data_IF_903816038555
#
_entry.id   IF_903816038555
#
_cell.length_a   1.000
_cell.length_b   1.000
_cell.length_c   1.000
_cell.angle_alpha   90.00
_cell.angle_beta   90.00
_cell.angle_gamma   90.00
#
_symmetry.space_group_name_H-M   'P 1'
#
loop_
_entity.id
_entity.type
_entity.pdbx_description
1 polymer ?
#
# COMPACT_ATOMS: atom_id res chain seq x y z
N UNK A 1 11.53 20.59 -10.01
CA UNK A 1 11.72 20.40 -11.06
C UNK A 1 12.25 19.17 -11.93
N UNK A 2 11.74 18.15 -11.07
CA UNK A 2 11.53 16.70 -11.69
C UNK A 2 10.04 16.94 -11.89
N UNK A 3 9.47 17.57 -11.74
CA UNK A 3 7.87 17.75 -12.47
C UNK A 3 8.19 17.71 -13.70
N UNK A 4 8.64 18.64 -14.73
CA UNK A 4 8.55 18.06 -16.38
C UNK A 4 8.78 17.06 -16.73
N UNK A 5 9.77 16.19 -16.17
CA UNK A 5 10.62 14.96 -16.89
C UNK A 5 9.34 13.85 -15.89
N UNK A 6 8.52 14.00 -15.29
CA UNK A 6 7.49 13.53 -14.65
C UNK A 6 6.21 13.68 -15.59
N UNK A 7 6.21 14.59 -15.83
CA UNK A 7 4.88 14.99 -16.82
C UNK A 7 4.86 14.61 -18.24
N UNK A 8 6.00 14.46 -18.71
CA UNK A 8 6.54 13.80 -19.90
C UNK A 8 6.43 12.60 -19.60
N UNK A 9 6.62 11.79 -18.94
CA UNK A 9 6.66 10.62 -18.46
C UNK A 9 5.12 10.58 -18.57
N UNK A 10 4.35 10.80 -17.86
CA UNK A 10 2.99 10.52 -17.67
C UNK A 10 2.01 10.76 -19.12
N UNK A 11 2.66 11.81 -19.50
CA UNK A 11 1.97 12.03 -21.03
C UNK A 11 2.68 10.65 -21.30
N UNK A 12 2.81 10.17 -22.61
CA UNK A 12 3.81 9.03 -23.06
C UNK A 12 3.27 7.75 -21.79
N UNK A 13 2.97 7.80 -20.89
CA UNK A 13 2.27 6.60 -20.46
C UNK A 13 0.65 7.02 -20.28
N UNK A 14 0.26 7.74 -20.22
CA UNK A 14 -1.66 8.02 -20.57
C UNK A 14 -1.97 7.59 -22.10
N UNK A 15 -1.12 7.21 -22.87
CA UNK A 15 -1.61 6.41 -23.83
C UNK A 15 -1.66 4.86 -23.44
N UNK A 16 -1.31 4.18 -22.45
CA UNK A 16 -1.31 3.30 -22.27
C UNK A 16 -1.93 2.88 -21.20
N UNK A 17 -1.77 3.86 -20.49
CA UNK A 17 -3.16 3.66 -19.28
C UNK A 17 -4.22 4.01 -19.64
N UNK A 18 -4.97 4.58 -20.67
CA UNK A 18 -6.47 4.36 -21.16
C UNK A 18 -6.45 3.85 -21.48
N UNK A 19 -5.54 2.71 -22.59
CA UNK A 19 -6.12 1.49 -22.82
C UNK A 19 -7.02 0.37 -21.39
N UNK A 20 -6.49 0.76 -20.10
CA UNK A 20 -6.71 0.08 -19.08
C UNK A 20 -7.85 0.57 -18.23
N UNK A 21 -8.12 2.34 -18.54
CA UNK A 21 -9.12 2.76 -17.81
C UNK A 21 -8.95 3.68 -17.10
N UNK A 22 -7.28 3.41 -17.17
CA UNK A 22 -6.75 5.11 -15.99
C UNK A 22 -6.84 6.20 -16.61
N UNK A 23 -6.25 7.28 -16.24
CA UNK A 23 -5.52 8.31 -16.82
C UNK A 23 -4.18 8.17 -16.47
N UNK A 24 -3.52 9.49 -17.30
CA UNK A 24 -2.25 9.21 -17.17
C UNK A 24 -1.41 9.81 -15.85
N UNK A 25 -2.13 10.61 -15.07
CA UNK A 25 -1.65 11.33 -13.76
C UNK A 25 -1.90 10.13 -12.77
N UNK A 26 -2.87 8.96 -13.03
CA UNK A 26 -2.17 7.54 -12.54
C UNK A 26 -1.01 7.02 -12.12
N UNK A 27 -0.25 7.09 -12.91
CA UNK A 27 1.27 6.75 -13.09
C UNK A 27 2.04 6.86 -11.41
N UNK A 28 1.80 8.22 -11.64
CA UNK A 28 2.68 8.77 -10.80
C UNK A 28 2.50 8.28 -9.45
N UNK A 29 1.22 8.30 -8.81
CA UNK A 29 0.59 7.52 -7.18
C UNK A 29 1.57 6.11 -7.16
N UNK A 30 1.25 5.38 -8.78
CA UNK A 30 1.57 3.68 -8.71
C UNK A 30 2.83 3.60 -8.35
N UNK A 31 3.51 4.59 -9.25
CA UNK A 31 5.27 4.90 -9.05
C UNK A 31 5.50 4.81 -7.70
N UNK A 32 4.84 5.61 -7.24
CA UNK A 32 5.59 6.26 -5.71
C UNK A 32 5.07 4.17 -4.53
N UNK A 33 3.99 4.45 -5.16
CA UNK A 33 3.49 2.76 -4.09
C UNK A 33 4.52 1.67 -4.58
N UNK A 34 5.05 1.51 -5.57
CA UNK A 34 6.61 0.48 -5.37
C UNK A 34 6.90 0.42 -4.32
N UNK A 35 7.71 1.60 -3.69
CA UNK A 35 7.95 1.84 -2.49
C UNK A 35 7.42 1.72 -1.15
N UNK A 36 5.94 2.43 -1.42
CA UNK A 36 4.80 2.28 0.13
C UNK A 36 4.06 2.88 -0.76
N UNK A 37 2.90 2.31 -0.33
CA UNK A 37 1.28 2.18 -0.67
C UNK A 37 1.20 3.69 0.25
N UNK A 38 0.88 4.17 0.97
CA UNK A 38 0.36 5.47 1.94
C UNK A 38 1.03 6.58 1.17
N UNK A 39 2.67 6.69 0.94
CA UNK A 39 2.63 7.86 0.05
C UNK A 39 2.32 7.87 -1.65
N UNK A 40 2.04 6.57 -2.29
CA UNK A 40 1.20 6.27 -3.17
C UNK A 40 -0.01 6.78 -3.49
N UNK A 41 -0.90 6.47 -2.63
CA UNK A 41 -2.49 7.05 -1.94
C UNK A 41 -2.30 8.41 -2.14
N UNK A 42 -1.31 9.23 -1.07
CA UNK A 42 -1.31 10.49 -0.88
C UNK A 42 -1.04 11.42 -1.79
N UNK A 43 -0.36 10.76 -3.26
CA UNK A 43 -0.33 11.66 -4.40
C UNK A 43 -0.90 11.49 -5.33
N UNK A 44 -2.26 10.53 -4.67
CA UNK A 44 -3.15 10.57 -5.85
C UNK A 44 -4.07 11.46 -5.74
N UNK A 45 -3.74 12.79 -4.86
CA UNK A 45 -5.06 13.78 -4.44
C UNK A 45 -3.92 14.99 -5.59
N UNK A 46 -3.05 14.45 -6.11
CA UNK A 46 -2.91 15.40 -7.57
C UNK A 46 -3.91 14.77 -8.65
N UNK A 47 -4.90 14.13 -8.56
CA UNK A 47 -5.58 13.86 -9.47
C UNK A 47 -6.71 14.10 -9.37
N UNK A 48 -7.74 15.75 -10.15
CA UNK A 48 -8.12 16.40 -10.10
C UNK A 48 -9.82 15.77 -9.93
N UNK A 49 -9.63 14.86 -11.14
CA UNK A 49 -10.93 14.09 -11.55
C UNK A 49 -11.23 13.39 -10.12
N UNK A 50 -12.10 13.55 -9.73
CA UNK A 50 -12.30 12.69 -8.41
C UNK A 50 -12.41 10.94 -8.47
N UNK A 51 -13.39 10.72 -9.85
CA UNK A 51 -13.68 9.45 -10.15
C UNK A 51 -12.11 8.91 -10.13
N UNK A 52 -11.74 9.18 -11.71
CA UNK A 52 -10.07 8.67 -11.49
C UNK A 52 -9.22 8.94 -10.01
N UNK A 53 -9.46 9.65 -9.17
CA UNK A 53 -8.88 9.56 -7.87
C UNK A 53 -9.23 8.75 -7.26
N UNK A 54 -10.36 8.36 -7.19
CA UNK A 54 -10.63 7.06 -6.07
C UNK A 54 -11.00 5.88 -7.02
N UNK A 55 -10.53 5.68 -8.43
CA UNK A 55 -10.27 4.58 -8.68
C UNK A 55 -8.44 4.17 -8.51
N UNK A 56 -7.63 5.00 -8.99
CA UNK A 56 -6.60 4.93 -8.57
C UNK A 56 -6.14 4.58 -7.51
N UNK A 57 -7.17 5.35 -6.10
CA UNK A 57 -6.32 4.69 -4.73
C UNK A 57 -6.93 2.88 -4.34
N UNK A 58 -8.27 2.92 -5.38
CA UNK A 58 -8.56 1.25 -5.12
C UNK A 58 -7.04 0.33 -5.50
N UNK A 59 -6.85 1.23 -6.79
CA UNK A 59 -5.82 0.04 -7.66
C UNK A 59 -4.88 0.08 -7.14
N UNK A 60 -3.87 1.11 -6.32
CA UNK A 60 -2.95 1.21 -5.82
C UNK A 60 -2.49 0.52 -4.78
N UNK A 61 -3.42 0.06 -4.16
CA UNK A 61 -3.57 -0.98 -3.04
C UNK A 61 -3.10 -2.22 -3.54
N UNK A 62 -3.14 -2.54 -4.37
CA UNK A 62 -2.62 -3.81 -5.09
C UNK A 62 -1.10 -3.75 -5.56
N UNK A 63 -0.82 -3.08 -5.36
CA UNK A 63 0.55 -2.76 -6.13
C UNK A 63 1.64 -3.31 -4.81
N UNK A 64 2.42 -4.32 -5.56
CA UNK A 64 3.81 -4.93 -4.40
C UNK A 64 4.85 -4.13 -4.00
N UNK A 65 4.30 -3.37 -3.01
CA UNK A 65 5.21 -2.36 -2.17
C UNK A 65 6.41 -3.17 -1.58
N UNK A 66 7.80 -2.46 -1.15
CA UNK A 66 8.95 -2.82 -0.85
C UNK A 66 8.53 -3.84 0.34
N UNK A 67 7.46 -3.29 1.63
CA UNK A 67 7.42 -3.90 2.33
C UNK A 67 6.23 -5.28 2.32
N UNK A 68 5.64 -5.46 1.58
CA UNK A 68 4.84 -6.87 0.76
C UNK A 68 6.25 -8.19 0.40
N UNK A 69 7.25 -7.65 -0.28
CA UNK A 69 8.19 -8.47 -0.57
C UNK A 69 9.05 -9.78 0.42
N UNK A 70 9.45 -8.88 1.53
CA UNK A 70 10.05 -10.01 2.73
C UNK A 70 8.73 -10.94 2.94
N UNK A 71 7.40 -10.77 3.33
CA UNK A 71 6.01 -12.02 2.95
C UNK A 71 6.60 -12.56 2.05
N UNK A 72 6.30 -12.17 0.88
CA UNK A 72 6.07 -13.20 -0.39
C UNK A 72 7.17 -13.60 -0.23
N UNK A 73 8.21 -13.04 -0.02
CA UNK A 73 10.07 -14.42 0.14
C UNK A 73 9.71 -15.45 1.34
N UNK A 74 9.26 -15.08 2.42
CA UNK A 74 8.92 -15.69 3.05
C UNK A 74 8.01 -16.75 2.79
N UNK A 75 6.78 -17.04 2.17
CA UNK A 75 5.80 -17.14 2.08
C UNK A 75 6.76 -18.53 1.00
N UNK A 76 7.12 -18.32 -0.21
CA UNK A 76 7.90 -18.64 -1.25
C UNK A 76 8.68 -19.94 -0.87
N UNK A 77 9.60 -19.15 -0.15
CA UNK A 77 10.35 -20.07 0.73
C UNK A 77 9.84 -21.37 1.83
N UNK A 78 8.77 -20.82 2.07
CA UNK A 78 8.12 -22.07 3.01
C UNK A 78 7.46 -22.84 2.11
N UNK A 79 6.37 -22.63 1.06
CA UNK A 79 6.19 -23.54 -0.18
C UNK A 79 6.45 -23.86 -0.81
N UNK A 80 7.98 -23.50 -1.66
CA UNK A 80 8.29 -23.92 -2.78
C UNK A 80 9.69 -24.04 -2.54
N UNK A 81 10.46 -24.47 -1.28
CA UNK A 81 12.23 -24.48 -1.50
C UNK A 81 12.92 -24.97 -2.51
N UNK A 82 13.67 -23.78 -3.14
CA UNK A 82 14.29 -24.10 -4.40
C UNK A 82 13.79 -23.60 -5.51
N UNK A 83 12.62 -22.60 -5.58
CA UNK A 83 12.42 -22.59 -6.41
C UNK A 83 12.21 -20.81 -6.81
N UNK A 84 13.51 -20.05 -7.57
CA UNK A 84 13.76 -18.79 -7.47
C UNK A 84 12.83 -17.88 -8.12
N UNK A 85 11.59 -18.73 -8.69
CA UNK A 85 10.71 -17.85 -10.08
C UNK A 85 9.32 -17.33 -9.00
N UNK A 86 9.44 -18.17 -7.83
CA UNK A 86 7.74 -17.66 -7.16
C UNK A 86 8.12 -16.28 -6.92
N UNK A 87 8.47 -15.74 -6.08
CA UNK A 87 8.81 -14.70 -5.82
C UNK A 87 9.05 -13.25 -6.64
N UNK A 88 9.10 -13.39 -8.30
CA UNK A 88 9.29 -12.38 -9.28
C UNK A 88 7.98 -13.04 -9.86
N UNK A 89 7.32 -13.98 -9.87
CA UNK A 89 5.67 -14.42 -10.38
C UNK A 89 5.13 -13.52 -9.31
N UNK A 90 4.73 -13.47 -8.00
CA UNK A 90 4.04 -13.16 -7.60
C UNK A 90 3.76 -11.44 -7.67
N UNK A 91 4.74 -10.98 -8.12
CA UNK A 91 5.07 -9.25 -8.24
C UNK A 91 3.98 -9.28 -9.86
N UNK A 92 4.55 -9.84 -10.60
CA UNK A 92 3.67 -10.40 -12.11
C UNK A 92 2.43 -10.33 -11.50
N UNK A 93 2.02 -11.06 -10.77
CA UNK A 93 0.58 -11.35 -10.70
C UNK A 93 0.06 -10.18 -10.02
N UNK A 94 0.48 -9.92 -8.80
CA UNK A 94 0.06 -8.16 -8.22
C UNK A 94 -0.13 -7.13 -9.59
N UNK A 95 0.56 -7.01 -10.58
CA UNK A 95 0.65 -6.16 -11.79
C UNK A 95 -0.60 -6.55 -12.46
N UNK A 96 -0.77 -7.93 -12.87
CA UNK A 96 -1.26 -7.98 -13.74
C UNK A 96 -3.45 -7.80 -13.36
N UNK A 97 -3.24 -8.21 -11.45
CA UNK A 97 -4.20 -8.01 -10.73
C UNK A 97 -4.64 -6.24 -10.63
N UNK A 98 -3.58 -5.54 -11.15
CA UNK A 98 -4.20 -4.02 -11.01
C UNK A 98 -4.85 -3.72 -12.50
N UNK A 99 -4.50 -4.57 -13.18
CA UNK A 99 -4.98 -4.17 -14.59
C UNK A 99 -6.36 -4.39 -14.69
N UNK A 100 -6.26 -5.82 -14.18
CA UNK A 100 -7.70 -6.29 -13.99
C UNK A 100 -8.75 -6.02 -13.43
N UNK A 101 -8.53 -5.51 -12.15
CA UNK A 101 -9.31 -4.82 -11.57
C UNK A 101 -9.50 -3.95 -11.79
N UNK A 102 -8.48 -2.48 -12.66
CA UNK A 102 -9.19 -1.23 -13.22
C UNK A 102 -9.94 -1.41 -14.20
N UNK A 103 -9.89 -2.20 -15.06
CA UNK A 103 -10.90 -2.77 -16.13
C UNK A 103 -12.27 -3.09 -15.68
N UNK A 104 -11.99 -4.15 -14.80
CA UNK A 104 -13.11 -4.39 -13.68
C UNK A 104 -14.19 -3.40 -13.57
N UNK A 105 -12.93 -2.72 -12.35
CA UNK A 105 -14.21 -1.49 -11.64
C UNK A 105 -14.51 -0.34 -12.78
N UNK A 106 -13.90 0.08 -13.87
CA UNK A 106 -14.48 1.28 -14.77
C UNK A 106 -15.68 0.64 -15.48
N UNK A 107 -15.84 -0.94 -15.59
CA UNK A 107 -17.31 -0.87 -15.99
C UNK A 107 -18.46 -1.05 -15.08
N UNK A 108 -17.83 -1.02 -14.03
CA UNK A 108 -19.06 -0.50 -12.79
C UNK A 108 -19.56 0.85 -13.12
N UNK A 109 -20.57 1.50 -13.22
CA UNK A 109 -21.46 2.46 -13.18
C UNK A 109 -20.81 3.68 -12.12
N UNK A 110 -20.49 3.05 -11.23
CA UNK A 110 -19.67 4.35 -10.34
C UNK A 110 -18.89 4.75 -10.84
N UNK A 111 -17.90 3.89 -11.74
CA UNK A 111 -16.61 4.75 -12.67
C UNK A 111 -16.67 4.77 -14.17
N UNK A 112 -18.24 4.60 -14.22
CA UNK A 112 -18.23 4.85 -15.85
C UNK A 112 -17.91 6.10 -16.23
N UNK A 113 -17.48 6.30 -17.49
CA UNK A 113 -16.63 7.41 -17.74
C UNK A 113 -15.67 7.02 -18.77
N UNK A 114 -15.13 8.49 -19.59
CA UNK A 114 -13.98 8.60 -19.88
C UNK A 114 -13.04 9.11 -18.86
N UNK A 115 -11.95 8.51 -18.69
CA UNK A 115 -10.78 9.19 -18.10
C UNK A 115 -10.78 10.91 -18.39
N UNK A 116 -10.74 11.68 -17.67
CA UNK A 116 -10.48 12.96 -18.04
C UNK A 116 -9.13 13.35 -19.10
N UNK A 117 -9.29 14.45 -20.08
CA UNK A 117 -8.06 14.57 -20.98
C UNK A 117 -6.68 15.03 -19.96
N UNK A 118 -5.74 14.25 -20.38
CA UNK A 118 -4.94 14.95 -19.85
C UNK A 118 -4.15 16.15 -20.54
N UNK A 119 -4.37 17.10 -19.88
CA UNK A 119 -4.37 18.06 -20.19
C UNK A 119 -3.31 19.27 -19.51
N UNK A 120 -2.21 18.85 -19.68
CA UNK A 120 -0.88 19.55 -18.65
C UNK A 120 -0.12 20.46 -19.67
N UNK A 121 0.00 21.84 -19.49
CA UNK A 121 1.15 22.84 -20.13
C UNK A 121 2.28 22.76 -19.69
N UNK A 122 3.15 21.93 -20.88
CA UNK A 122 4.30 21.52 -20.62
C UNK A 122 5.72 22.75 -19.89
N UNK A 123 5.88 22.80 -18.85
CA UNK A 123 6.71 23.81 -18.42
C UNK A 123 7.58 23.95 -18.99
N UNK A 124 8.52 25.15 -19.47
CA UNK A 124 9.81 25.65 -20.14
C UNK A 124 10.51 24.65 -18.91
N UNK A 125 11.88 24.13 -19.47
CA UNK A 125 13.00 23.59 -18.56
C UNK A 125 13.93 24.87 -18.10
N UNK A 126 13.68 24.17 -16.56
CA UNK A 126 14.76 24.99 -16.03
C UNK A 126 15.40 24.01 -15.32
N UNK A 127 16.17 24.44 -15.20
CA UNK A 127 17.56 23.26 -14.50
C UNK A 127 17.45 23.09 -12.92
N UNK A 128 17.27 22.46 -12.13
CA UNK A 128 17.00 22.22 -10.89
C UNK A 128 17.73 22.25 -9.97
N UNK A 129 17.77 23.87 -9.04
CA UNK A 129 18.13 24.37 -8.19
C UNK A 129 18.19 23.32 -7.27
N UNK A 130 19.30 22.68 -6.92
CA UNK A 130 19.32 21.43 -5.71
C UNK A 130 18.70 21.59 -4.46
N UNK A 131 19.08 23.49 -3.88
CA UNK A 131 18.88 23.71 -3.17
C UNK A 131 17.06 23.72 -2.41
N UNK A 132 16.61 24.43 -3.51
CA UNK A 132 15.29 24.11 -3.55
C UNK A 132 14.31 22.75 -3.74
N UNK A 133 14.71 21.94 -4.55
CA UNK A 133 14.53 20.36 -4.90
C UNK A 133 14.62 19.70 -3.57
N UNK A 134 16.03 20.02 -2.53
CA UNK A 134 16.18 19.07 -1.35
C UNK A 134 15.13 19.98 -0.31
N UNK A 135 15.10 20.96 0.04
CA UNK A 135 14.06 21.64 0.74
C UNK A 135 12.84 21.13 0.56
N UNK A 136 12.37 21.34 -0.48
CA UNK A 136 10.75 20.34 -0.80
C UNK A 136 10.51 19.04 -0.46
N UNK A 137 11.65 18.30 -0.79
CA UNK A 137 11.54 16.78 -0.47
C UNK A 137 11.50 16.90 1.60
N UNK A 138 12.32 17.62 2.13
CA UNK A 138 12.68 17.44 3.54
C UNK A 138 11.21 17.97 3.83
N UNK A 139 10.69 19.15 3.25
CA UNK A 139 9.59 19.24 3.87
C UNK A 139 8.38 18.32 4.04
N UNK A 140 8.59 17.87 2.78
CA UNK A 140 7.64 16.65 2.63
C UNK A 140 7.83 15.46 3.47
N UNK A 141 8.79 15.15 3.35
CA UNK A 141 9.29 13.81 4.33
C UNK A 141 8.71 14.06 5.69
N UNK A 142 9.07 14.79 6.58
CA UNK A 142 8.83 16.25 7.66
C UNK A 142 7.21 15.83 8.15
N UNK A 143 6.61 16.27 6.82
CA UNK A 143 5.38 16.41 6.57
C UNK A 143 4.62 14.90 6.87
N UNK A 144 5.46 14.09 6.09
CA UNK A 144 4.71 12.00 6.26
C UNK A 144 5.39 11.87 7.84
N UNK A 145 6.13 11.74 8.09
CA UNK A 145 6.83 11.33 9.62
C UNK A 145 5.83 11.63 10.46
N UNK A 146 5.36 13.24 10.62
CA UNK A 146 4.82 14.11 11.50
C UNK A 146 3.46 13.06 11.38
N UNK A 147 2.67 13.00 10.08
CA UNK A 147 1.25 12.62 10.42
C UNK A 147 1.39 11.19 10.28
N UNK A 148 2.18 10.33 9.29
CA UNK A 148 2.17 9.01 9.06
C UNK A 148 2.85 7.97 10.35
N UNK A 149 3.76 8.67 10.77
CA UNK A 149 4.59 8.19 11.93
C UNK A 149 4.34 8.27 13.35
N UNK A 150 3.21 9.27 13.48
CA UNK A 150 2.78 9.71 14.93
C UNK A 150 1.52 8.41 15.06
N UNK A 151 0.98 8.30 14.02
CA UNK A 151 -0.47 7.16 14.03
C UNK A 151 0.57 5.50 13.94
N UNK A 152 1.56 5.72 13.34
CA UNK A 152 2.09 4.04 13.30
C UNK A 152 2.67 3.70 14.52
N UNK A 153 3.19 4.91 15.62
CA UNK A 153 4.07 5.08 16.41
C UNK A 153 3.28 4.67 17.72
N UNK A 154 1.87 5.08 17.82
CA UNK A 154 1.16 5.20 18.77
C UNK A 154 0.40 3.08 18.57
N UNK A 155 0.42 3.24 17.24
CA UNK A 155 -0.45 1.81 16.58
C UNK A 155 0.45 0.76 17.63
N UNK A 156 1.45 1.26 17.36
CA UNK A 156 3.17 -0.03 17.57
C UNK A 156 2.70 -0.02 19.51
N UNK A 157 2.77 0.62 20.09
CA UNK A 157 2.51 1.20 21.37
C UNK A 157 1.13 0.76 21.74
N UNK A 158 0.07 1.02 21.22
CA UNK A 158 -1.12 0.10 21.59
C UNK A 158 -0.62 -1.19 21.07
N UNK A 159 0.00 -1.81 20.37
CA UNK A 159 -0.10 -3.35 20.26
C UNK A 159 0.56 -3.63 21.06
N UNK A 160 2.14 -3.28 21.14
CA UNK A 160 3.11 -3.74 22.15
C UNK A 160 2.33 -3.59 23.39
N UNK A 161 1.48 -2.78 24.18
CA UNK A 161 0.70 -2.77 25.24
C UNK A 161 0.03 -4.12 25.63
N UNK A 162 -1.11 -4.47 24.76
CA UNK A 162 -1.91 -5.12 24.49
C UNK A 162 -1.32 -6.59 24.48
N UNK A 163 -0.18 -6.62 23.73
CA UNK A 163 0.34 -7.99 23.64
C UNK A 163 1.40 -8.47 24.79
N UNK A 164 1.45 -7.23 25.79
CA UNK A 164 2.43 -7.46 26.94
C UNK A 164 1.32 -7.59 28.48
N UNK A 165 0.36 -7.27 28.29
CA UNK A 165 -0.25 -6.94 29.83
C UNK A 165 -1.64 -8.01 29.90
N UNK A 166 -2.09 -8.31 31.05
CA UNK A 166 -3.30 -9.08 31.08
C UNK A 166 -4.10 -7.95 31.33
N UNK A 167 -5.57 -8.33 31.41
CA UNK A 167 -6.53 -7.64 32.13
C UNK A 167 -6.63 -7.15 33.53
N UNK A 168 -5.58 -7.41 33.98
CA UNK A 168 -4.70 -7.53 35.39
C UNK A 168 -3.79 -6.67 35.76
N UNK A 169 -3.06 -5.98 34.75
CA UNK A 169 -1.89 -5.22 34.48
C UNK A 169 -0.47 -5.76 35.05
N UNK A 170 -0.52 -7.23 34.75
CA UNK A 170 0.66 -8.22 34.93
C UNK A 170 0.95 -8.59 33.81
N UNK A 171 2.16 -8.71 33.23
CA UNK A 171 3.47 -8.77 32.33
C UNK A 171 3.24 -10.61 32.21
N UNK A 172 2.04 -11.01 31.49
CA UNK A 172 2.18 -12.47 31.18
C UNK A 172 2.67 -12.89 29.79
N UNK A 173 3.24 -13.80 29.72
CA UNK A 173 3.51 -14.20 28.08
C UNK A 173 2.60 -14.01 27.35
N UNK A 174 2.50 -14.41 25.66
CA UNK A 174 1.89 -13.72 24.39
C UNK A 174 0.71 -14.73 24.52
N UNK A 175 0.11 -15.86 25.09
CA UNK A 175 -0.61 -16.41 25.14
C UNK A 175 -1.99 -16.38 26.22
N UNK A 176 -1.49 -14.94 27.63
CA UNK A 176 -2.03 -14.68 27.93
C UNK A 176 -2.35 -13.11 27.96
N UNK A 177 -2.60 -12.94 27.13
CA UNK A 177 -2.36 -11.45 26.74
C UNK A 177 -4.05 -10.66 26.27
N UNK A 178 -4.21 -9.89 26.51
CA UNK A 178 -5.23 -9.14 26.04
C UNK A 178 -5.37 -9.52 24.44
N UNK A 179 -4.36 -9.15 24.11
CA UNK A 179 -4.75 -9.34 22.39
C UNK A 179 -4.70 -10.96 22.20
N UNK A 180 -4.45 -11.78 22.81
CA UNK A 180 -4.57 -13.52 23.00
C UNK A 180 -6.15 -13.66 23.23
N UNK A 181 -6.83 -13.29 24.01
CA UNK A 181 -8.00 -13.19 24.65
C UNK A 181 -8.89 -12.36 23.14
N UNK A 182 -8.87 -11.61 22.70
CA UNK A 182 -9.47 -11.22 21.10
C UNK A 182 -9.45 -12.40 19.79
N UNK A 183 -7.79 -12.31 19.79
CA UNK A 183 -7.43 -13.83 18.78
C UNK A 183 -8.47 -14.92 19.00
N UNK A 184 -8.62 -15.49 20.07
CA UNK A 184 -9.58 -16.33 21.06
C UNK A 184 -10.85 -16.62 20.44
N UNK A 185 -11.41 -15.17 20.80
CA UNK A 185 -12.85 -14.63 19.96
C UNK A 185 -13.10 -15.07 18.86
N UNK A 186 -12.19 -14.27 18.17
CA UNK A 186 -12.10 -13.85 16.57
C UNK A 186 -12.01 -15.86 15.89
N UNK A 187 -10.97 -16.35 16.54
CA UNK A 187 -10.43 -17.99 15.73
C UNK A 187 -11.76 -18.39 15.19
N UNK A 188 -13.13 -18.49 15.73
CA UNK A 188 -14.49 -19.09 15.12
C UNK A 188 -14.78 -18.33 13.95
N UNK A 189 -14.43 -17.23 13.58
CA UNK A 189 -15.06 -16.41 12.56
C UNK A 189 -13.72 -16.64 11.25
N UNK A 190 -12.51 -17.55 12.02
CA UNK A 190 -11.35 -17.26 10.51
C UNK A 190 -11.24 -18.53 10.62
N UNK A 191 -12.12 -19.46 11.38
CA UNK A 191 -12.10 -21.01 11.19
C UNK A 191 -12.37 -21.99 9.52
N UNK A 192 -13.28 -21.40 9.06
CA UNK A 192 -13.90 -21.89 7.83
C UNK A 192 -13.14 -21.08 6.51
N UNK A 193 -11.58 -20.42 6.92
CA UNK A 193 -10.99 -19.92 6.13
C UNK A 193 -9.14 -20.54 6.14
N UNK A 194 -9.53 -21.70 6.85
CA UNK A 194 -8.37 -22.39 7.37
C UNK A 194 -7.27 -21.72 8.56
N UNK A 195 -7.91 -20.65 8.93
CA UNK A 195 -6.81 -19.84 9.67
C UNK A 195 -7.59 -19.67 11.69
N UNK A 196 -8.15 -20.95 11.37
CA UNK A 196 -8.59 -21.23 13.29
C UNK A 196 -7.88 -20.70 14.62
N UNK A 197 -6.85 -20.67 14.66
CA UNK A 197 -5.64 -20.42 15.71
C UNK A 197 -6.09 -19.42 15.97
N UNK A 198 -5.73 -19.02 16.95
CA UNK A 198 -5.73 -17.54 17.98
C UNK A 198 -4.42 -16.74 17.57
N UNK A 199 -3.67 -17.42 17.04
CA UNK A 199 -2.19 -16.76 15.92
C UNK A 199 -2.67 -16.53 14.88
N UNK A 200 -3.32 -16.84 14.30
CA UNK A 200 -3.88 -16.20 12.75
C UNK A 200 -4.84 -15.59 12.44
N UNK A 201 -5.52 -15.50 14.33
CA UNK A 201 -6.60 -14.30 14.23
C UNK A 201 -6.13 -12.71 14.89
N UNK A 202 -5.12 -12.92 15.58
CA UNK A 202 -4.35 -12.31 16.05
C UNK A 202 -3.18 -11.82 14.90
N UNK A 203 -1.98 -12.44 13.69
CA UNK A 203 -1.66 -11.55 12.74
C UNK A 203 -2.55 -11.51 11.69
N UNK A 204 -3.76 -11.86 11.91
CA UNK A 204 -4.36 -11.14 10.52
C UNK A 204 -5.07 -10.11 10.72
N UNK A 205 -5.26 -9.59 12.49
CA UNK A 205 -5.65 -7.94 12.94
C UNK A 205 -4.49 -6.80 12.57
N UNK A 206 -3.56 -7.65 13.30
CA UNK A 206 -1.84 -6.92 13.89
C UNK A 206 -1.27 -6.48 12.03
N UNK A 207 -2.00 -7.60 11.36
CA UNK A 207 -0.87 -7.22 9.87
C UNK A 207 -2.37 -5.82 8.98
N UNK A 208 -3.01 -5.68 9.75
CA UNK A 208 -4.08 -4.64 8.99
C UNK A 208 -3.46 -3.50 9.51
N UNK A 209 -2.88 -3.37 10.48
CA UNK A 209 -2.31 -2.43 10.75
C UNK A 209 -1.03 -1.97 10.76
N UNK A 210 -0.03 -3.21 10.91
CA UNK A 210 1.15 -3.11 10.51
C UNK A 210 1.80 -4.31 9.56
N UNK A 211 1.51 -4.06 8.95
CA UNK A 211 1.77 -5.75 7.50
C UNK A 211 3.14 -6.44 8.15
N UNK A 212 4.01 -5.67 8.80
CA UNK A 212 5.10 -6.16 9.21
C UNK A 212 5.09 -7.13 10.31
N UNK A 213 3.80 -7.02 11.48
CA UNK A 213 4.07 -7.67 12.45
C UNK A 213 3.40 -8.91 11.86
N UNK A 214 2.86 -9.36 10.98
CA UNK A 214 2.66 -11.18 10.29
C UNK A 214 3.66 -12.26 10.29
N UNK A 215 4.97 -11.31 10.01
CA UNK A 215 6.31 -12.11 10.53
C UNK A 215 6.38 -12.31 11.50
N UNK A 216 6.34 -11.77 12.40
CA UNK A 216 6.39 -11.66 13.86
C UNK A 216 5.69 -12.30 14.74
N UNK A 217 4.40 -12.43 14.70
CA UNK A 217 3.16 -13.35 15.26
C UNK A 217 3.55 -15.09 14.61
#
# INVERSE_FOLDING_TARGET
DALPILARIAFVMDRLFRKFGLSGKSFIPMLIATGCGVPGVMASRTIENEKDRRLTVMVTTFMPCSAKLPIIALISGAFFPGSSWVAPSAYFIGMGAIILSGIALKKTALFAGDPAPFIMELPAYHLPQLGTVLKSAIDRAVAFIKKAGTIIFVACIFIWFTSSYNFTFDRVGEEESILAFFGRLLAPIFAPLGWGTWRGAVATITGLVAKENVIGT
#
